data_IF_250285911953
#
_entry.id   IF_250285911953
#
_cell.length_a   1.000
_cell.length_b   1.000
_cell.length_c   1.000
_cell.angle_alpha   90.00
_cell.angle_beta   90.00
_cell.angle_gamma   90.00
#
_symmetry.space_group_name_H-M   'P 1'
#
loop_
_entity.id
_entity.type
_entity.pdbx_description
1 polymer ?
#
# COMPACT_ATOMS: atom_id res chain seq x y z
N UNK A 1 -6.65 35.09 29.42
CA UNK A 1 -7.34 33.58 28.71
C UNK A 1 -8.96 33.81 28.48
N UNK A 2 -9.31 33.41 27.63
CA UNK A 2 -10.77 33.39 27.34
C UNK A 2 -11.16 31.85 26.77
N UNK A 3 -11.93 31.62 27.59
CA UNK A 3 -12.24 30.20 27.23
C UNK A 3 -12.71 29.52 26.12
N UNK A 4 -12.52 28.46 25.53
CA UNK A 4 -12.84 27.58 24.45
C UNK A 4 -14.32 27.06 24.78
N UNK A 5 -15.15 27.85 24.19
CA UNK A 5 -15.93 27.25 23.82
C UNK A 5 -15.89 26.05 23.18
N UNK A 6 -17.12 24.84 23.67
CA UNK A 6 -17.32 23.12 22.91
C UNK A 6 -17.41 23.89 21.91
N UNK A 7 -17.03 23.98 20.48
CA UNK A 7 -17.31 23.43 19.40
C UNK A 7 -17.99 22.37 19.08
N UNK A 8 -19.39 21.31 19.27
CA UNK A 8 -19.07 20.16 18.53
C UNK A 8 -19.14 20.34 17.19
N UNK A 9 -18.86 19.19 16.33
CA UNK A 9 -18.77 19.03 14.84
C UNK A 9 -19.96 18.84 14.79
N UNK A 10 -20.93 19.85 14.15
CA UNK A 10 -22.09 19.23 13.07
C UNK A 10 -21.45 18.93 12.24
N UNK A 11 -22.37 17.41 12.57
CA UNK A 11 -21.79 16.22 11.37
C UNK A 11 -22.53 16.60 10.04
N UNK A 12 -22.17 17.15 9.28
CA UNK A 12 -22.81 17.71 8.04
C UNK A 12 -23.54 16.60 7.19
N UNK A 13 -24.73 16.20 6.98
CA UNK A 13 -25.40 15.01 6.57
C UNK A 13 -25.67 15.55 4.99
N UNK A 14 -25.88 14.72 4.75
CA UNK A 14 -26.23 15.00 2.97
C UNK A 14 -27.57 14.96 3.05
N UNK A 15 -28.27 16.04 2.04
CA UNK A 15 -29.77 16.29 1.77
C UNK A 15 -30.70 14.94 1.65
N UNK A 16 -31.58 15.13 2.45
CA UNK A 16 -32.53 14.16 2.24
C UNK A 16 -33.34 14.41 0.84
N UNK A 17 -32.80 13.61 -0.29
CA UNK A 17 -33.59 13.70 -1.72
C UNK A 17 -34.51 12.75 -1.99
N UNK A 18 -35.52 12.76 -3.10
CA UNK A 18 -35.82 11.63 -3.52
C UNK A 18 -35.48 11.02 -4.37
N UNK A 19 -36.44 9.57 -4.33
CA UNK A 19 -35.79 8.19 -5.37
C UNK A 19 -35.20 8.59 -6.29
N UNK A 20 -35.56 9.39 -7.24
CA UNK A 20 -35.21 9.47 -8.71
C UNK A 20 -34.30 10.73 -8.51
N UNK A 21 -34.22 11.46 -7.84
CA UNK A 21 -32.53 12.34 -7.97
C UNK A 21 -31.29 11.54 -7.24
N UNK A 22 -31.63 10.42 -6.24
CA UNK A 22 -30.59 9.57 -5.89
C UNK A 22 -30.20 8.51 -6.93
N UNK A 23 -31.19 7.56 -7.45
CA UNK A 23 -30.89 7.12 -8.67
C UNK A 23 -29.88 7.53 -9.43
N UNK A 24 -30.28 8.99 -9.73
CA UNK A 24 -29.65 9.77 -11.02
C UNK A 24 -28.16 10.48 -10.75
N UNK A 25 -28.15 10.45 -9.08
CA UNK A 25 -26.84 10.41 -8.69
C UNK A 25 -25.76 9.01 -8.33
N UNK A 26 -26.64 8.16 -7.92
CA UNK A 26 -25.93 7.01 -7.86
C UNK A 26 -25.46 6.31 -9.41
N UNK A 27 -26.60 6.61 -10.51
CA UNK A 27 -25.71 6.11 -11.61
C UNK A 27 -24.49 6.98 -12.06
N UNK A 28 -24.34 8.47 -12.00
CA UNK A 28 -23.52 9.25 -12.20
C UNK A 28 -21.94 8.72 -10.96
N UNK A 29 -22.29 7.95 -9.65
CA UNK A 29 -21.13 7.81 -8.75
C UNK A 29 -20.33 6.58 -9.57
N UNK A 30 -21.41 5.39 -10.23
CA UNK A 30 -21.01 4.44 -10.90
C UNK A 30 -19.87 4.09 -12.12
N UNK A 31 -20.35 5.86 -12.54
CA UNK A 31 -19.85 5.06 -14.04
C UNK A 31 -18.50 6.13 -13.50
N UNK A 32 -18.20 7.08 -12.73
CA UNK A 32 -16.42 7.32 -11.86
C UNK A 32 -16.01 6.05 -11.41
N UNK A 33 -17.00 5.52 -10.42
CA UNK A 33 -15.87 4.31 -10.08
C UNK A 33 -16.29 3.25 -11.09
N UNK A 34 -16.45 2.75 -12.28
CA UNK A 34 -16.66 2.20 -12.84
C UNK A 34 -15.08 2.62 -13.72
N UNK A 35 -14.99 4.20 -14.04
CA UNK A 35 -13.50 4.57 -14.77
C UNK A 35 -12.40 4.54 -13.61
N UNK A 36 -12.52 4.58 -12.83
CA UNK A 36 -11.24 4.34 -11.70
C UNK A 36 -11.05 2.63 -12.02
N UNK A 37 -12.00 1.95 -11.80
CA UNK A 37 -11.71 1.01 -11.64
C UNK A 37 -10.93 0.26 -13.09
N UNK A 38 -11.37 0.68 -14.01
CA UNK A 38 -10.54 0.33 -15.33
C UNK A 38 -9.50 0.93 -15.64
N UNK A 39 -8.81 1.73 -15.31
CA UNK A 39 -7.33 2.62 -14.92
C UNK A 39 -6.64 2.17 -14.17
N UNK A 40 -7.22 1.44 -12.82
CA UNK A 40 -6.39 0.61 -11.81
C UNK A 40 -6.37 -0.63 -12.44
N UNK A 41 -6.88 -1.31 -13.02
CA UNK A 41 -6.42 -2.41 -14.36
C UNK A 41 -5.48 -1.98 -14.79
N UNK A 42 -5.63 -1.21 -15.73
CA UNK A 42 -4.62 -0.95 -16.86
C UNK A 42 -3.33 -0.48 -16.25
N UNK A 43 -3.15 -0.04 -14.90
CA UNK A 43 -2.07 0.60 -13.99
C UNK A 43 -1.36 -1.44 -13.90
N UNK A 44 -2.42 -1.75 -12.98
CA UNK A 44 -1.38 -2.99 -12.56
C UNK A 44 -0.75 -4.10 -14.13
N UNK A 45 -1.97 -3.90 -14.87
CA UNK A 45 -1.60 -4.43 -15.93
C UNK A 45 0.08 -4.17 -16.92
N UNK A 46 0.08 -2.54 -16.88
CA UNK A 46 1.44 -2.22 -17.18
C UNK A 46 2.46 -2.42 -16.20
N UNK A 47 2.32 -2.51 -14.44
CA UNK A 47 3.49 -2.88 -14.02
C UNK A 47 3.58 -4.62 -14.13
N UNK A 48 3.08 -5.15 -14.51
CA UNK A 48 3.35 -6.24 -14.57
C UNK A 48 4.03 -6.72 -15.91
N UNK A 49 4.22 -5.53 -16.96
CA UNK A 49 4.79 -6.01 -17.90
C UNK A 49 6.03 -4.91 -18.13
N UNK A 50 6.56 -4.50 -17.01
CA UNK A 50 7.56 -3.58 -16.94
C UNK A 50 8.68 -4.18 -16.98
N UNK A 51 9.63 -3.65 -17.88
CA UNK A 51 10.52 -4.59 -17.94
C UNK A 51 11.51 -4.90 -16.94
N UNK A 52 12.29 -6.08 -17.61
CA UNK A 52 13.04 -6.54 -15.86
C UNK A 52 14.63 -6.57 -16.43
N UNK A 53 14.95 -5.49 -14.87
CA UNK A 53 16.81 -6.02 -15.34
C UNK A 53 17.40 -6.60 -14.91
N UNK A 54 18.54 -7.38 -15.93
CA UNK A 54 19.19 -9.03 -15.11
C UNK A 54 20.03 -8.61 -13.93
N UNK A 55 19.78 -9.14 -13.25
CA UNK A 55 21.10 -9.02 -11.39
C UNK A 55 21.94 -10.10 -12.50
N UNK A 56 23.24 -8.96 -12.30
CA UNK A 56 24.57 -9.70 -13.00
C UNK A 56 25.26 -9.40 -11.67
N UNK A 57 25.08 -9.16 -10.08
CA UNK A 57 26.04 -8.88 -9.57
C UNK A 57 25.57 -10.32 -8.09
N UNK A 58 27.08 -10.82 -8.30
CA UNK A 58 26.43 -12.05 -6.98
C UNK A 58 26.11 -11.73 -5.54
N UNK A 59 25.17 -11.63 -5.20
CA UNK A 59 24.49 -11.34 -3.88
C UNK A 59 25.09 -11.92 -3.13
N UNK A 60 25.34 -12.05 -1.74
CA UNK A 60 25.39 -13.28 -0.71
C UNK A 60 25.05 -12.49 0.28
N UNK A 61 23.93 -13.07 1.26
CA UNK A 61 23.37 -12.79 2.20
C UNK A 61 23.56 -13.89 3.54
N UNK A 62 23.52 -13.15 4.73
CA UNK A 62 23.83 -14.25 6.06
C UNK A 62 22.44 -14.27 6.61
N UNK A 63 21.68 -15.76 7.03
CA UNK A 63 20.99 -15.87 7.18
C UNK A 63 20.96 -17.19 8.70
N UNK A 64 20.22 -17.49 9.05
CA UNK A 64 20.14 -18.46 10.20
C UNK A 64 21.05 -19.68 9.65
N UNK A 65 21.13 -20.29 8.89
CA UNK A 65 21.46 -21.56 8.67
C UNK A 65 22.76 -21.30 7.31
N UNK A 66 23.29 -19.97 7.81
CA UNK A 66 24.63 -19.27 7.31
C UNK A 66 24.58 -19.10 5.91
N UNK A 67 25.40 -18.57 5.11
CA UNK A 67 25.29 -17.86 3.80
C UNK A 67 24.55 -18.43 2.93
N UNK A 68 23.93 -17.62 1.85
CA UNK A 68 23.08 -17.88 1.10
C UNK A 68 23.43 -17.10 -0.11
N UNK A 69 23.43 -17.51 -1.41
CA UNK A 69 23.50 -16.19 -2.35
C UNK A 69 21.83 -16.49 -3.13
N UNK A 70 21.80 -14.96 -3.78
CA UNK A 70 20.22 -14.84 -4.08
C UNK A 70 19.72 -16.09 -4.66
N UNK A 71 19.69 -16.72 -5.73
CA UNK A 71 19.11 -17.55 -6.27
C UNK A 71 18.92 -18.86 -5.69
N UNK A 72 19.56 -19.08 -4.51
CA UNK A 72 19.00 -19.81 -2.89
C UNK A 72 18.00 -19.60 -2.27
N UNK A 73 18.18 -18.13 -2.26
CA UNK A 73 16.37 -17.62 -1.22
C UNK A 73 15.07 -18.07 -2.05
N UNK A 74 15.74 -18.26 -3.69
CA UNK A 74 14.18 -18.65 -3.75
C UNK A 74 13.88 -19.81 -3.25
N UNK A 75 14.69 -20.94 -2.84
CA UNK A 75 14.44 -22.21 -2.14
C UNK A 75 13.07 -23.21 -3.09
N UNK A 76 13.77 -23.28 -4.19
CA UNK A 76 12.98 -23.99 -5.36
C UNK A 76 12.08 -23.35 -6.14
N UNK A 77 11.52 -22.15 -6.03
CA UNK A 77 10.30 -21.71 -6.09
C UNK A 77 10.75 -20.57 -7.33
N UNK A 78 9.04 -19.98 -7.97
CA UNK A 78 9.57 -19.30 -9.53
C UNK A 78 9.77 -17.55 -9.52
N UNK A 79 9.23 -17.73 -7.75
CA UNK A 79 9.41 -16.13 -7.56
C UNK A 79 9.73 -15.88 -6.18
N UNK A 80 10.75 -14.74 -6.12
CA UNK A 80 10.73 -14.26 -4.71
C UNK A 80 10.36 -13.06 -4.47
N UNK A 81 9.30 -12.73 -3.28
CA UNK A 81 9.28 -11.58 -2.77
C UNK A 81 10.22 -10.97 -1.27
N UNK A 82 10.27 -10.17 -1.56
CA UNK A 82 11.65 -9.21 -1.15
C UNK A 82 10.94 -8.13 -0.04
N UNK A 83 10.78 -8.66 0.97
CA UNK A 83 9.71 -7.05 1.90
C UNK A 83 11.47 -6.52 2.65
N UNK A 84 11.25 -4.86 2.85
CA UNK A 84 12.55 -4.32 3.26
C UNK A 84 12.12 -3.80 4.55
N UNK A 85 12.22 -4.86 5.63
CA UNK A 85 12.39 -4.48 7.11
C UNK A 85 13.24 -3.13 7.48
N UNK A 86 12.69 -1.94 7.69
CA UNK A 86 14.20 -0.90 8.34
C UNK A 86 13.80 -1.17 10.17
N UNK A 87 15.55 -1.38 10.45
CA UNK A 87 16.06 -1.41 11.71
C UNK A 87 16.95 -0.80 11.89
N UNK A 88 17.16 0.52 12.75
CA UNK A 88 18.18 1.14 12.43
C UNK A 88 18.23 1.79 13.54
N UNK A 89 19.35 2.49 14.29
CA UNK A 89 19.52 3.56 15.37
C UNK A 89 18.63 5.27 14.32
N UNK A 90 17.53 5.61 15.16
CA UNK A 90 16.74 6.47 15.05
C UNK A 90 15.43 6.46 14.37
N UNK A 91 15.01 4.93 14.09
CA UNK A 91 13.94 4.60 13.51
C UNK A 91 12.85 4.25 15.11
N UNK A 92 12.01 4.80 14.71
CA UNK A 92 10.44 4.48 16.09
C UNK A 92 10.25 2.66 16.33
N UNK A 93 10.83 2.61 17.88
CA UNK A 93 11.04 1.41 18.01
C UNK A 93 12.10 0.66 18.20
N UNK A 94 13.53 1.29 18.12
CA UNK A 94 15.03 0.77 17.73
C UNK A 94 15.11 0.86 19.88
N UNK A 95 15.76 -0.11 20.34
CA UNK A 95 16.39 -1.24 19.51
C UNK A 95 15.39 -2.22 19.43
N UNK A 96 14.34 -2.01 20.27
CA UNK A 96 13.19 -2.94 20.58
C UNK A 96 12.40 -3.61 19.52
N UNK A 97 12.15 -2.94 18.55
CA UNK A 97 11.13 -3.23 17.56
C UNK A 97 12.00 -2.07 16.15
N UNK A 98 11.34 -2.83 15.25
CA UNK A 98 11.55 -2.17 13.56
C UNK A 98 10.48 -0.75 13.59
N UNK A 99 10.59 -0.21 12.58
CA UNK A 99 9.45 0.85 11.57
C UNK A 99 7.91 0.60 11.87
N UNK A 100 7.52 1.21 12.38
CA UNK A 100 5.92 0.79 12.90
C UNK A 100 5.28 0.99 11.69
N UNK A 101 5.61 1.37 10.64
CA UNK A 101 5.25 2.04 9.23
C UNK A 101 5.74 0.78 8.41
N UNK A 102 6.76 0.25 8.79
CA UNK A 102 7.72 -0.87 7.59
C UNK A 102 7.33 -2.43 8.10
N UNK A 103 6.34 -2.40 8.70
CA UNK A 103 5.89 -4.18 9.18
C UNK A 103 4.59 -4.44 8.79
#
# INVERSE_FOLDING_TARGET
MPKYGKTEPTLARPPVVSQNEWDAALTALLEREQSVGAAMHELAAARKRMPMVRVEHDYAFEGPDGRRSLPELFDGRSQLILYRFFFEEGVDGWPDAGCVGCS
#
